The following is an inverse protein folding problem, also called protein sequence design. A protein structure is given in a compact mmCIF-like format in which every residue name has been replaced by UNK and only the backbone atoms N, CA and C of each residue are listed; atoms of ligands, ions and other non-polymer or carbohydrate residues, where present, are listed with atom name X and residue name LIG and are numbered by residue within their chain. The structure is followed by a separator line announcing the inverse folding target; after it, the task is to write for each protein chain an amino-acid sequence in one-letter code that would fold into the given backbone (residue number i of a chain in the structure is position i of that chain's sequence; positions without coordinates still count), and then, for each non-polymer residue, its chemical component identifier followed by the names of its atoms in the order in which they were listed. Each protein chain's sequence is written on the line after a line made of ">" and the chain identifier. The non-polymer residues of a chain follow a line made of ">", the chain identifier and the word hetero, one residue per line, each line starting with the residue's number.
data_IF_577085044080
#
_entry.id   IF_577085044080
#
_cell.length_a   1.000
_cell.length_b   1.000
_cell.length_c   1.000
_cell.angle_alpha   90.00
_cell.angle_beta   90.00
_cell.angle_gamma   90.00
#
_symmetry.space_group_name_H-M   'P 1'
#
loop_
_entity.id
_entity.type
_entity.pdbx_description
1 polymer ?
#
# COMPACT_ATOMS: atom_id res chain seq x y z
N UNK A 1 -12.44 -30.57 -1.65
CA UNK A 1 -12.45 -29.26 -0.76
C UNK A 1 -11.57 -28.14 -2.03
N UNK A 2 -12.00 -26.80 -2.01
CA UNK A 2 -11.76 -25.49 -3.39
C UNK A 2 -11.00 -24.58 -2.18
N UNK A 3 -9.96 -24.21 -2.48
CA UNK A 3 -8.87 -22.89 -2.06
C UNK A 3 -9.33 -21.94 -3.29
N UNK A 4 -10.25 -20.67 -2.89
CA UNK A 4 -9.78 -19.12 -3.78
C UNK A 4 -8.20 -18.55 -3.57
N UNK A 5 -7.80 -18.44 -4.35
CA UNK A 5 -6.57 -17.46 -4.17
C UNK A 5 -7.14 -15.86 -4.03
N UNK A 6 -6.35 -15.22 -3.14
CA UNK A 6 -6.69 -13.72 -2.81
C UNK A 6 -5.10 -13.14 -2.14
N UNK A 7 -5.12 -11.63 -2.36
CA UNK A 7 -4.35 -11.20 -1.55
C UNK A 7 -3.31 -11.36 -0.33
N UNK A 8 -4.23 -12.11 0.69
CA UNK A 8 -4.55 -12.36 2.15
C UNK A 8 -3.48 -14.39 2.40
N UNK A 9 -4.08 -14.91 1.24
CA UNK A 9 -3.48 -16.09 1.08
C UNK A 9 -2.06 -16.57 -0.10
N UNK A 10 -2.02 -16.04 -1.12
CA UNK A 10 -1.33 -15.86 -2.06
C UNK A 10 -0.06 -16.36 -2.06
N UNK A 11 0.63 -15.54 -0.93
CA UNK A 11 2.02 -15.49 -0.33
C UNK A 11 2.18 -16.80 0.85
N UNK A 12 1.57 -17.30 1.08
CA UNK A 12 1.18 -18.57 2.08
C UNK A 12 1.72 -19.33 1.11
N UNK A 13 0.13 -19.99 -0.18
CA UNK A 13 0.16 -20.45 -1.36
C UNK A 13 1.40 -20.99 -1.54
N UNK A 14 2.09 -19.54 -2.20
CA UNK A 14 3.23 -19.76 -3.12
C UNK A 14 4.42 -19.94 -2.31
N UNK A 15 5.14 -19.88 -0.73
CA UNK A 15 5.77 -20.32 -0.14
C UNK A 15 5.69 -22.04 0.32
N UNK A 16 4.18 -22.24 0.39
CA UNK A 16 4.09 -23.96 0.52
C UNK A 16 4.44 -24.63 -0.68
N UNK A 17 3.87 -24.17 -2.00
CA UNK A 17 4.38 -24.28 -2.97
C UNK A 17 5.60 -24.37 -3.90
N UNK A 18 6.27 -23.71 -3.54
CA UNK A 18 7.94 -23.90 -2.86
C UNK A 18 8.40 -24.93 -2.58
N UNK A 19 8.01 -25.37 -0.94
CA UNK A 19 8.59 -26.27 -0.02
C UNK A 19 7.93 -27.42 -0.66
N UNK A 20 6.70 -27.82 -1.20
CA UNK A 20 6.43 -28.94 -2.10
C UNK A 20 6.91 -29.56 -3.41
N UNK A 21 7.79 -28.42 -3.54
CA UNK A 21 8.49 -28.39 -5.58
C UNK A 21 7.13 -28.23 -6.59
N UNK A 22 6.30 -27.37 -6.33
CA UNK A 22 5.31 -27.61 -7.33
C UNK A 22 5.49 -27.09 -8.92
N UNK A 23 6.34 -27.68 -9.16
CA UNK A 23 7.06 -26.61 -10.67
C UNK A 23 6.70 -27.30 -11.87
N UNK A 24 6.63 -26.28 -12.86
CA UNK A 24 5.79 -26.94 -14.43
C UNK A 24 6.84 -28.01 -14.80
N UNK A 25 8.00 -28.87 -14.41
CA UNK A 25 8.49 -30.24 -14.70
C UNK A 25 8.00 -30.98 -14.21
N UNK A 26 7.09 -31.14 -12.69
CA UNK A 26 6.26 -32.57 -12.68
C UNK A 26 5.01 -32.49 -14.05
N UNK A 27 4.59 -31.13 -13.15
CA UNK A 27 3.11 -31.05 -14.37
C UNK A 27 2.65 -30.17 -14.94
N UNK A 28 2.49 -29.85 -16.33
CA UNK A 28 2.20 -28.69 -17.21
C UNK A 28 1.11 -27.54 -16.22
N UNK A 29 0.93 -26.55 -15.87
CA UNK A 29 0.43 -25.78 -15.21
C UNK A 29 0.21 -26.05 -13.33
N UNK A 30 1.32 -26.51 -13.54
CA UNK A 30 1.11 -26.35 -11.84
C UNK A 30 1.06 -25.31 -10.80
N UNK A 31 0.70 -25.51 -9.45
CA UNK A 31 0.55 -24.36 -8.49
C UNK A 31 1.33 -23.19 -8.26
N UNK A 32 2.75 -23.20 -8.42
CA UNK A 32 3.68 -22.67 -8.79
C UNK A 32 3.66 -21.44 -10.00
N UNK A 33 3.24 -22.13 -11.08
CA UNK A 33 2.75 -21.50 -12.40
C UNK A 33 1.55 -20.41 -12.71
N UNK A 34 0.51 -21.51 -11.99
CA UNK A 34 -0.67 -20.48 -11.96
C UNK A 34 -0.79 -19.31 -10.15
N UNK A 35 -0.06 -19.58 -9.35
CA UNK A 35 0.59 -18.53 -8.28
C UNK A 35 1.28 -17.75 -9.27
N UNK A 36 2.29 -17.38 -10.03
CA UNK A 36 2.78 -16.42 -10.97
C UNK A 36 2.00 -15.92 -11.65
N UNK A 37 1.20 -16.20 -12.94
CA UNK A 37 0.31 -15.80 -13.51
C UNK A 37 -0.39 -15.16 -12.51
N UNK A 38 -1.01 -15.39 -11.62
CA UNK A 38 -2.35 -14.76 -10.82
C UNK A 38 -1.68 -13.20 -9.79
N UNK A 39 -0.47 -13.44 -9.34
CA UNK A 39 0.38 -12.47 -8.94
C UNK A 39 0.56 -11.09 -9.79
N UNK A 40 0.98 -11.78 -11.34
CA UNK A 40 1.57 -10.76 -12.25
C UNK A 40 0.14 -9.76 -12.74
N UNK A 41 -0.79 -10.84 -13.22
CA UNK A 41 -2.09 -10.60 -13.42
C UNK A 41 -3.57 -10.02 -13.10
N UNK A 42 -3.28 -9.83 -11.58
CA UNK A 42 -4.32 -9.59 -10.40
C UNK A 42 -3.54 -8.90 -9.72
N UNK A 43 -2.81 -9.26 -8.97
CA UNK A 43 -2.33 -8.38 -7.41
C UNK A 43 -1.29 -7.93 -8.14
N UNK A 44 -0.03 -7.90 -9.15
CA UNK A 44 0.29 -6.51 -9.33
C UNK A 44 -0.22 -5.64 -9.92
N UNK A 45 -1.25 -5.81 -10.38
CA UNK A 45 -2.12 -4.91 -11.15
C UNK A 45 -3.61 -4.42 -10.31
N UNK A 46 -3.30 -4.76 -9.03
CA UNK A 46 -4.30 -3.42 -7.82
C UNK A 46 -3.62 -3.60 -6.74
N UNK A 47 -3.91 -2.01 -7.16
CA UNK A 47 -3.04 -0.86 -5.91
C UNK A 47 -3.71 -2.09 -4.16
N UNK A 48 -4.64 -1.77 -4.05
CA UNK A 48 -4.76 -2.47 -2.71
C UNK A 48 -4.36 -4.02 -2.39
N UNK A 49 -4.35 -4.85 -3.40
CA UNK A 49 -4.04 -5.57 -3.27
C UNK A 49 -2.33 -5.84 -3.09
N UNK A 50 -1.72 -5.26 -4.02
CA UNK A 50 -0.47 -5.06 -3.75
C UNK A 50 -0.06 -4.80 -2.11
N UNK A 51 -0.47 -3.63 -1.43
CA UNK A 51 -0.50 -3.30 -0.20
C UNK A 51 -0.71 -4.71 0.55
N UNK A 52 -2.03 -4.91 0.50
CA UNK A 52 -2.19 -6.45 1.33
C UNK A 52 -1.25 -7.23 1.22
N UNK A 53 -0.60 -7.77 0.15
CA UNK A 53 0.28 -8.91 0.35
C UNK A 53 1.63 -8.48 0.62
N UNK A 54 2.10 -7.17 0.53
CA UNK A 54 2.99 -6.56 1.23
C UNK A 54 3.08 -6.70 2.94
N UNK A 55 1.84 -6.59 3.80
CA UNK A 55 1.35 -6.59 4.71
C UNK A 55 1.37 -8.02 5.13
N UNK A 56 0.74 -9.27 4.14
CA UNK A 56 0.62 -10.91 4.55
C UNK A 56 2.21 -11.11 4.36
N UNK A 57 2.96 -10.95 4.31
CA UNK A 57 4.56 -11.35 3.68
C UNK A 57 5.42 -11.26 4.86
N UNK A 58 4.79 -10.49 6.28
CA UNK A 58 5.12 -9.96 7.50
C UNK A 58 5.91 -12.05 7.88
N UNK A 59 4.17 -12.29 8.39
CA UNK A 59 4.25 -13.55 8.65
C UNK A 59 5.15 -15.11 8.60
N UNK A 60 6.10 -14.57 7.27
CA UNK A 60 6.49 -15.61 6.55
C UNK A 60 7.61 -15.38 6.18
N UNK A 61 8.49 -14.15 6.66
CA UNK A 61 9.94 -13.70 6.76
C UNK A 61 10.73 -15.02 6.58
N UNK A 62 12.02 -15.28 6.42
CA UNK A 62 12.32 -14.50 5.29
C UNK A 62 11.93 -15.19 3.74
N UNK A 63 10.81 -16.47 3.68
CA UNK A 63 11.10 -16.92 2.50
C UNK A 63 10.50 -16.18 1.37
N UNK A 64 9.22 -15.47 2.13
CA UNK A 64 8.41 -14.12 1.12
C UNK A 64 9.54 -13.22 0.06
N UNK A 65 10.48 -13.20 0.98
CA UNK A 65 11.91 -12.13 0.24
C UNK A 65 12.33 -12.81 -1.19
N UNK A 66 12.77 -14.19 -0.41
CA UNK A 66 13.18 -14.99 -1.97
C UNK A 66 12.66 -15.06 -2.71
N UNK A 67 11.31 -15.14 -2.88
CA UNK A 67 10.39 -15.74 -3.83
C UNK A 67 9.94 -14.10 -4.47
N UNK A 68 10.60 -13.00 -4.16
CA UNK A 68 10.56 -11.89 -5.21
C UNK A 68 9.01 -11.35 -5.10
N UNK A 69 8.38 -11.78 -4.36
CA UNK A 69 7.02 -11.30 -4.43
C UNK A 69 6.86 -9.89 -3.51
N UNK A 70 7.57 -9.57 -2.84
CA UNK A 70 7.89 -8.55 -2.28
C UNK A 70 8.29 -7.35 -2.86
N UNK A 71 8.94 -7.44 -4.16
CA UNK A 71 10.03 -6.83 -4.58
C UNK A 71 8.90 -6.23 -5.47
N UNK A 72 8.27 -7.48 -6.40
CA UNK A 72 7.21 -6.62 -7.61
C UNK A 72 6.32 -6.13 -6.79
N UNK A 73 5.66 -6.56 -5.35
CA UNK A 73 4.60 -5.55 -4.82
C UNK A 73 5.08 -4.15 -4.89
N UNK A 74 6.46 -3.67 -4.28
CA UNK A 74 6.93 -2.61 -4.34
C UNK A 74 6.99 -2.13 -5.43
N UNK A 75 7.64 -2.71 -6.58
CA UNK A 75 7.50 -1.69 -7.91
C UNK A 75 6.04 -1.21 -8.31
N UNK A 76 5.13 -2.43 -8.42
CA UNK A 76 3.61 -1.86 -8.66
C UNK A 76 3.20 -0.77 -7.87
N UNK A 77 3.57 -0.75 -6.62
CA UNK A 77 3.21 0.25 -5.61
C UNK A 77 3.64 1.62 -5.80
N UNK A 78 4.83 1.53 -6.60
CA UNK A 78 5.97 2.62 -6.53
C UNK A 78 5.81 2.88 -7.90
N UNK A 79 5.11 2.29 -8.64
CA UNK A 79 5.14 2.76 -10.83
C UNK A 79 3.51 3.29 -10.44
N UNK A 80 2.79 2.87 -9.95
CA UNK A 80 1.50 3.66 -9.60
C UNK A 80 1.00 4.58 -9.45
N UNK A 81 1.69 4.96 -8.24
CA UNK A 81 2.14 6.45 -7.01
C UNK A 81 3.02 7.03 -8.10
N UNK A 82 3.58 6.89 -8.94
CA UNK A 82 4.11 7.80 -9.72
C UNK A 82 4.07 8.19 -11.24
N UNK A 83 2.56 7.03 -11.68
CA UNK A 83 1.72 7.03 -12.76
C UNK A 83 1.11 8.31 -12.88
N UNK A 84 0.34 8.48 -13.91
CA UNK A 84 -1.52 9.04 -14.20
C UNK A 84 -2.03 8.04 -13.11
N UNK A 85 -2.67 9.00 -12.22
CA UNK A 85 -4.22 8.43 -11.03
C UNK A 85 -5.08 8.24 -11.77
N UNK A 86 -5.40 8.37 -13.06
CA UNK A 86 -6.61 8.17 -13.82
C UNK A 86 -6.54 6.53 -14.04
N UNK A 87 -5.20 5.59 -14.47
CA UNK A 87 -4.97 4.67 -14.36
C UNK A 87 -5.02 3.65 -13.22
N UNK A 88 -5.45 4.10 -12.21
CA UNK A 88 -5.70 3.44 -10.85
C UNK A 88 -6.76 3.00 -10.50
N UNK A 89 -7.28 2.10 -10.29
CA UNK A 89 -8.27 1.26 -9.55
C UNK A 89 -8.70 1.84 -7.95
N UNK A 90 -9.94 2.63 -8.08
CA UNK A 90 -9.84 3.73 -6.59
C UNK A 90 -10.32 2.61 -5.53
N UNK A 91 -10.26 1.45 -5.27
CA UNK A 91 -10.72 0.75 -4.63
C UNK A 91 -10.36 0.42 -2.94
N UNK A 92 -9.71 1.73 -2.46
CA UNK A 92 -8.89 1.88 -1.01
C UNK A 92 -9.09 3.39 -1.07
N UNK A 93 -9.07 3.53 0.70
CA UNK A 93 -9.14 4.94 1.25
C UNK A 93 -9.89 6.02 1.13
N UNK A 94 -9.51 6.49 -0.26
CA UNK A 94 -9.93 7.43 -0.61
C UNK A 94 -11.44 8.25 -0.82
N UNK A 95 -11.91 7.06 -1.35
CA UNK A 95 -13.68 7.22 -1.62
C UNK A 95 -14.32 7.21 -0.60
N UNK A 96 -14.43 7.68 0.72
CA UNK A 96 -15.79 8.14 1.38
C UNK A 96 -15.89 9.49 2.34
N UNK A 97 -14.63 9.60 2.61
CA UNK A 97 -14.74 10.90 4.13
C UNK A 97 -14.17 11.99 3.69
N UNK A 98 -13.29 12.26 2.47
CA UNK A 98 -12.63 13.05 2.59
C UNK A 98 -13.34 14.68 1.57
N UNK A 99 -14.16 13.75 0.74
CA UNK A 99 -14.79 14.73 -0.16
C UNK A 99 -16.22 15.17 -0.10
N UNK A 100 -16.43 15.13 1.37
CA UNK A 100 -17.48 15.13 2.32
C UNK A 100 -17.62 16.42 3.18
N UNK A 101 -15.88 16.73 2.97
CA UNK A 101 -16.13 17.74 4.22
C UNK A 101 -15.21 19.14 4.34
N UNK A 102 -16.07 19.60 3.11
CA UNK A 102 -15.56 21.46 2.55
C UNK A 102 -16.98 21.69 1.81
N UNK A 103 -17.92 22.13 2.67
CA UNK A 103 -19.31 23.01 2.39
C UNK A 103 -20.53 21.76 2.73
N UNK A 104 -20.94 22.02 3.92
CA UNK A 104 -22.28 21.02 4.35
C UNK A 104 -23.52 21.88 3.64
N UNK A 105 -23.99 21.59 2.53
CA UNK A 105 -25.33 21.09 2.51
C UNK A 105 -25.77 20.36 1.49
N UNK A 106 -26.75 19.13 1.88
CA UNK A 106 -27.66 18.19 1.32
C UNK A 106 -26.86 17.14 0.56
N UNK A 107 -27.32 16.10 1.41
CA UNK A 107 -27.58 14.36 0.27
C UNK A 107 -28.60 14.15 -0.70
N UNK A 108 -27.86 14.76 -2.26
CA UNK A 108 -28.27 14.15 -3.78
C UNK A 108 -27.32 13.80 -4.63
N UNK A 109 -27.16 12.25 -4.37
CA UNK A 109 -26.60 11.78 -5.28
C UNK A 109 -27.14 11.56 -7.13
N UNK A 110 -26.76 12.70 -7.95
CA UNK A 110 -27.16 12.47 -9.61
C UNK A 110 -25.77 12.24 -9.82
N UNK A 111 -25.85 11.25 -10.41
CA UNK A 111 -24.70 10.33 -11.47
C UNK A 111 -24.20 10.92 -12.80
N UNK A 112 -24.02 12.43 -12.17
CA UNK A 112 -23.33 12.82 -13.72
C UNK A 112 -21.62 13.30 -13.09
N UNK A 113 -20.94 12.34 -14.11
CA UNK A 113 -19.67 12.50 -13.97
C UNK A 113 -18.94 13.76 -13.57
N UNK A 114 -18.62 14.02 -12.56
CA UNK A 114 -17.36 15.30 -12.25
C UNK A 114 -16.33 14.20 -12.29
N UNK A 115 -15.71 15.39 -12.72
CA UNK A 115 -13.84 14.76 -13.43
C UNK A 115 -13.98 15.27 -11.68
N UNK A 116 -13.55 14.18 -11.33
CA UNK A 116 -12.81 13.95 -9.64
C UNK A 116 -11.27 13.96 -10.03
N UNK A 117 -11.01 15.36 -9.73
CA UNK A 117 -9.53 15.73 -10.15
C UNK A 117 -9.08 15.52 -9.01
N UNK A 118 -8.42 14.07 -9.07
CA UNK A 118 -7.70 13.52 -8.09
C UNK A 118 -6.97 13.98 -7.16
N UNK A 119 -6.52 13.77 -6.10
CA UNK A 119 -5.36 14.72 -5.06
C UNK A 119 -4.48 13.99 -5.47
N UNK A 120 -3.18 15.12 -5.30
CA UNK A 120 -1.63 14.38 -5.84
C UNK A 120 -1.27 13.29 -4.57
N UNK A 121 -2.14 13.58 -3.41
CA UNK A 121 -1.90 13.26 -1.97
C UNK A 121 -2.76 11.85 -1.86
N UNK A 122 -3.22 11.41 -2.92
CA UNK A 122 -4.12 10.04 -3.00
C UNK A 122 -3.87 8.85 -2.11
N UNK A 123 -2.53 8.77 -2.30
CA UNK A 123 -2.02 7.19 -2.12
C UNK A 123 -1.28 7.40 -0.52
N UNK A 124 -0.72 8.28 -0.36
CA UNK A 124 -0.67 8.69 1.07
C UNK A 124 -0.64 7.87 2.16
N UNK A 125 -2.01 8.05 2.38
CA UNK A 125 -2.76 7.68 3.71
C UNK A 125 -2.83 6.07 3.99
N UNK A 126 -3.27 5.03 2.75
CA UNK A 126 -2.94 4.02 2.34
C UNK A 126 -1.26 3.25 2.73
N UNK A 127 -0.51 4.16 2.23
CA UNK A 127 0.86 3.51 2.40
C UNK A 127 1.28 3.54 3.90
N UNK A 128 0.71 4.15 4.84
CA UNK A 128 0.32 4.78 5.87
C UNK A 128 0.35 3.48 7.21
N UNK A 129 -0.45 2.54 6.18
CA UNK A 129 -1.38 1.27 7.18
C UNK A 129 0.29 0.10 6.66
N UNK A 130 1.35 0.68 6.16
CA UNK A 130 2.56 -0.51 6.20
C UNK A 130 2.93 -0.43 7.17
N UNK A 131 3.99 -1.05 7.65
CA UNK A 131 5.32 -1.76 8.72
C UNK A 131 6.37 -0.57 8.13
N UNK A 132 7.48 -0.04 8.87
CA UNK A 132 8.31 0.86 8.93
C UNK A 132 9.14 0.64 7.77
N UNK A 133 9.67 -0.87 7.93
CA UNK A 133 10.73 -1.25 6.62
C UNK A 133 9.50 -1.24 5.33
N UNK A 134 8.83 -2.12 5.19
CA UNK A 134 8.05 -1.79 3.58
C UNK A 134 7.93 -0.88 3.61
N UNK A 135 7.42 0.44 4.30
CA UNK A 135 6.92 1.97 4.27
C UNK A 135 8.10 2.72 3.42
N UNK A 136 9.46 2.06 4.29
CA UNK A 136 10.44 2.93 3.97
C UNK A 136 11.08 2.04 2.26
N UNK A 137 10.83 1.04 2.08
CA UNK A 137 11.09 0.54 0.41
C UNK A 137 10.31 1.17 -0.59
N UNK A 138 9.20 1.08 -0.07
CA UNK A 138 8.26 1.62 -0.87
C UNK A 138 8.50 3.34 -1.15
N UNK A 139 8.96 3.66 -0.35
CA UNK A 139 9.04 5.26 -0.13
C UNK A 139 10.22 5.79 -1.11
N UNK A 140 11.20 4.77 -0.98
CA UNK A 140 12.40 4.72 -1.89
C UNK A 140 12.41 4.17 -2.96
N UNK A 141 11.30 3.13 -3.59
CA UNK A 141 11.23 3.28 -4.43
C UNK A 141 10.04 3.84 -5.55
N UNK A 142 9.48 4.46 -4.56
CA UNK A 142 8.91 5.99 -5.15
C UNK A 142 9.78 7.05 -6.10
N UNK A 143 10.31 7.56 -5.11
CA UNK A 143 11.84 8.19 -5.16
C UNK A 143 12.30 7.66 -6.18
N UNK A 144 12.71 6.65 -6.57
CA UNK A 144 13.62 6.21 -7.64
C UNK A 144 13.46 6.42 -9.01
N UNK A 145 11.81 6.33 -8.87
CA UNK A 145 10.77 6.56 -10.52
C UNK A 145 11.00 7.91 -10.92
N UNK A 146 11.83 9.02 -10.69
CA UNK A 146 11.83 10.30 -10.71
C UNK A 146 10.61 11.44 -10.91
N UNK A 147 9.61 10.55 -10.71
CA UNK A 147 8.00 11.68 -11.10
C UNK A 147 7.89 12.22 -9.82
N UNK A 148 8.41 11.88 -8.61
CA UNK A 148 7.66 12.45 -7.37
C UNK A 148 8.23 13.82 -6.82
N UNK A 149 7.49 14.40 -6.77
CA UNK A 149 8.28 16.24 -6.20
C UNK A 149 8.53 15.50 -4.52
N UNK A 150 9.58 16.30 -4.12
CA UNK A 150 10.41 15.73 -3.24
C UNK A 150 9.20 16.17 -1.76
N UNK A 151 8.58 17.57 -2.07
CA UNK A 151 7.46 18.03 -1.28
C UNK A 151 6.45 16.71 -0.66
N UNK A 152 5.86 16.36 -2.15
CA UNK A 152 4.78 15.60 -1.60
C UNK A 152 5.76 14.19 -0.89
N UNK A 153 6.65 13.58 -1.45
CA UNK A 153 7.21 12.96 -0.28
C UNK A 153 7.59 12.93 1.37
N UNK A 154 7.78 14.54 1.41
CA UNK A 154 7.89 15.19 2.85
C UNK A 154 6.42 14.88 3.13
N UNK A 155 5.40 14.80 2.76
CA UNK A 155 3.94 15.15 3.03
C UNK A 155 3.99 13.57 3.49
N UNK A 156 4.06 12.70 2.89
CA UNK A 156 4.31 11.68 3.09
C UNK A 156 4.33 11.15 4.59
N UNK A 157 5.74 11.29 4.46
CA UNK A 157 6.87 11.21 5.71
C UNK A 157 6.05 11.42 7.02
N UNK A 158 5.95 12.74 6.60
CA UNK A 158 4.59 13.28 7.67
C UNK A 158 3.55 12.78 8.22
N UNK A 159 2.60 12.27 7.38
CA UNK A 159 1.48 11.20 7.60
C UNK A 159 1.84 10.14 8.04
N UNK A 160 3.03 9.62 7.52
CA UNK A 160 3.78 8.43 8.57
C UNK A 160 3.75 8.78 9.88
N UNK A 161 4.69 9.38 9.89
CA UNK A 161 5.79 9.83 11.04
C UNK A 161 4.03 10.34 12.42
N UNK A 162 3.60 11.03 11.88
CA UNK A 162 2.16 10.98 12.59
C UNK A 162 0.99 9.93 13.21
N UNK A 163 1.19 9.39 11.88
CA UNK A 163 0.17 8.33 12.53
C UNK A 163 0.98 6.83 13.12
N UNK A 164 2.13 6.89 13.13
CA UNK A 164 2.59 6.00 14.11
C UNK A 164 3.47 5.90 15.21
N UNK A 165 3.81 7.01 15.36
CA UNK A 165 4.06 7.61 16.50
C UNK A 165 3.44 7.66 17.53
N UNK A 166 3.46 6.84 18.51
CA UNK A 166 2.61 6.62 19.72
C UNK A 166 2.87 8.08 20.32
N UNK A 167 1.90 8.76 21.35
CA UNK A 167 2.15 9.39 22.15
C UNK A 167 3.31 9.21 23.13
N UNK A 168 3.92 9.42 23.11
CA UNK A 168 5.15 9.28 24.30
C UNK A 168 4.02 9.12 26.03
N UNK A 169 3.82 8.09 26.27
CA UNK A 169 3.56 7.41 27.66
C UNK A 169 2.15 8.25 27.40
N UNK A 170 1.02 7.52 28.19
CA UNK A 170 -0.26 8.32 28.47
C UNK A 170 -0.14 8.52 29.93
N UNK A 171 0.85 9.65 30.59
CA UNK A 171 0.32 10.03 31.80
C UNK A 171 0.68 11.90 31.36
N UNK A 172 -0.67 12.44 31.54
CA UNK A 172 -0.45 13.80 31.84
C UNK A 172 -0.10 14.61 30.94
N UNK A 173 -1.57 15.39 29.60
CA UNK A 173 -1.79 16.34 29.85
C UNK A 173 -1.89 16.94 28.49
N UNK A 174 -3.51 17.64 28.25
CA UNK A 174 -3.88 18.41 26.63
C UNK A 174 -3.05 19.05 26.08
N UNK A 175 -3.14 19.49 24.70
CA UNK A 175 -2.89 20.42 23.82
C UNK A 175 -0.75 20.74 23.53
N UNK A 176 -0.68 20.50 24.80
CA UNK A 176 1.10 20.47 24.37
C UNK A 176 1.20 19.42 23.60
N UNK A 177 0.89 17.72 23.30
CA UNK A 177 1.75 17.04 22.70
C UNK A 177 1.71 17.10 21.41
N UNK A 178 -0.12 17.29 20.81
CA UNK A 178 -0.05 17.56 19.43
C UNK A 178 0.89 18.75 18.98
N UNK A 179 1.60 19.78 19.76
CA UNK A 179 2.70 20.74 18.93
C UNK A 179 4.00 19.87 19.44
N UNK A 180 4.08 18.91 20.30
CA UNK A 180 5.53 18.56 20.34
C UNK A 180 5.57 17.66 19.30
N UNK A 181 4.16 16.73 18.62
CA UNK A 181 4.18 16.14 17.80
C UNK A 181 4.70 16.36 16.21
N UNK A 182 4.07 17.56 16.10
CA UNK A 182 4.18 18.34 15.29
C UNK A 182 5.84 18.80 15.06
N UNK A 183 6.06 19.46 16.40
CA UNK A 183 7.28 19.97 16.25
C UNK A 183 8.68 18.63 16.01
N UNK A 184 8.54 17.42 16.64
CA UNK A 184 9.25 16.87 16.22
C UNK A 184 9.27 16.12 14.75
N UNK A 185 8.45 15.89 14.05
CA UNK A 185 7.86 15.58 12.42
C UNK A 185 8.49 16.48 11.49
N UNK A 186 8.48 17.83 11.82
CA UNK A 186 8.87 19.19 11.42
C UNK A 186 10.35 19.23 11.41
N UNK A 187 11.42 18.46 12.30
CA UNK A 187 12.27 17.93 12.91
C UNK A 187 13.28 17.03 11.79
N UNK A 188 12.20 15.89 11.40
CA UNK A 188 12.38 14.79 10.94
C UNK A 188 12.64 15.12 9.12
N UNK A 189 11.60 16.13 8.23
CA UNK A 189 11.44 16.16 7.99
C UNK A 189 12.52 17.49 7.20
#
# INVERSE_FOLDING_TARGET
>A
MTVTLNAYNVVAARCAAEYLEMHEAVEKGNLIYKIEVFLDSTICRSWKDSIIVLQATRSLFPWSEELKVVARCIDSIASRASGEPTKVDWSYSYNRKKLASENGTDPHWNGIQRHITIPKDWWVEDLCELEIDFYKQVIVSIKSKGNMSSDLVGEALKAYALKRLPAFDRDKVHGSEAARKRSLVETII
#
